data_IF_056954113886
#
_entry.id   IF_056954113886
#
_cell.length_a   1.000
_cell.length_b   1.000
_cell.length_c   1.000
_cell.angle_alpha   90.00
_cell.angle_beta   90.00
_cell.angle_gamma   90.00
#
_symmetry.space_group_name_H-M   'P 1'
#
loop_
_entity.id
_entity.type
_entity.pdbx_description
1 polymer ?
#
# COMPACT_ATOMS: atom_id res chain seq x y z
N UNK A 1 -25.12 87.33 45.89
CA UNK A 1 -26.20 86.00 45.73
C UNK A 1 -25.92 85.60 44.76
N UNK A 2 -26.21 86.31 43.48
CA UNK A 2 -26.37 86.20 41.75
C UNK A 2 -25.27 85.31 40.97
N UNK A 3 -24.34 85.30 41.42
CA UNK A 3 -22.55 84.63 40.85
C UNK A 3 -22.45 83.31 41.67
N UNK A 4 -23.27 82.88 43.11
CA UNK A 4 -23.37 82.28 43.85
C UNK A 4 -24.30 81.22 43.04
N UNK A 5 -25.46 81.30 42.53
CA UNK A 5 -26.86 80.93 42.19
C UNK A 5 -25.96 80.46 40.03
N UNK A 6 -25.53 81.16 39.98
CA UNK A 6 -24.98 80.66 38.48
C UNK A 6 -23.67 79.82 38.90
N UNK A 7 -23.00 79.88 39.71
CA UNK A 7 -21.90 78.47 39.91
C UNK A 7 -22.15 77.18 40.23
N UNK A 8 -23.78 77.40 41.24
CA UNK A 8 -24.64 76.36 42.01
C UNK A 8 -25.25 75.43 40.34
N UNK A 9 -25.59 75.91 39.35
CA UNK A 9 -26.15 75.87 38.44
C UNK A 9 -25.41 75.17 37.25
N UNK A 10 -23.97 75.62 37.33
CA UNK A 10 -22.88 75.16 36.24
C UNK A 10 -22.43 73.95 36.92
N UNK A 11 -22.30 73.64 38.54
CA UNK A 11 -22.07 72.55 38.94
C UNK A 11 -23.07 71.20 39.13
N UNK A 12 -24.09 71.78 38.76
CA UNK A 12 -25.21 70.99 38.93
C UNK A 12 -25.01 70.30 37.40
N UNK A 13 -25.28 71.16 36.53
CA UNK A 13 -25.30 70.93 34.69
C UNK A 13 -23.92 69.69 34.18
N UNK A 14 -22.54 70.29 35.10
CA UNK A 14 -21.77 69.18 34.82
C UNK A 14 -22.19 67.91 35.79
N UNK A 15 -22.45 67.67 37.09
CA UNK A 15 -22.61 66.41 37.11
C UNK A 15 -23.72 66.00 36.55
N UNK A 16 -24.88 66.39 36.11
CA UNK A 16 -25.87 66.12 34.81
C UNK A 16 -25.26 65.01 33.94
N UNK A 17 -24.53 66.04 33.12
CA UNK A 17 -23.51 66.14 31.92
C UNK A 17 -22.90 64.64 32.07
N UNK A 18 -21.90 64.54 33.73
CA UNK A 18 -20.84 63.95 34.03
C UNK A 18 -21.73 61.98 33.74
N UNK A 19 -22.59 62.41 35.03
CA UNK A 19 -23.96 61.30 35.16
C UNK A 19 -24.08 60.53 33.68
N UNK A 20 -25.07 61.40 32.73
CA UNK A 20 -24.93 60.98 31.41
C UNK A 20 -23.59 60.11 30.38
N UNK A 21 -22.34 60.76 31.00
CA UNK A 21 -21.50 59.63 30.40
C UNK A 21 -21.10 59.05 30.99
N UNK A 22 -21.23 58.90 32.59
CA UNK A 22 -21.12 57.54 33.00
C UNK A 22 -22.14 56.47 32.41
N UNK A 23 -23.48 56.89 32.46
CA UNK A 23 -24.40 55.53 31.75
C UNK A 23 -24.26 55.14 30.63
N UNK A 24 -23.60 56.38 29.59
CA UNK A 24 -23.27 56.10 28.40
C UNK A 24 -22.34 55.09 28.28
N UNK A 25 -21.43 54.53 28.90
CA UNK A 25 -20.23 54.12 29.18
C UNK A 25 -20.79 52.78 28.80
N UNK A 26 -20.88 51.73 27.58
CA UNK A 26 -20.37 50.68 27.13
C UNK A 26 -19.16 49.52 26.64
N UNK A 27 -19.34 48.60 26.96
CA UNK A 27 -18.47 47.67 26.89
C UNK A 27 -18.46 46.87 25.65
N UNK A 28 -18.00 46.66 24.63
CA UNK A 28 -18.40 45.62 23.40
C UNK A 28 -17.04 44.43 23.64
N UNK A 29 -17.26 43.46 23.87
CA UNK A 29 -16.11 42.53 23.78
C UNK A 29 -15.29 42.46 22.56
N UNK A 30 -14.36 41.53 22.59
CA UNK A 30 -13.58 41.47 21.43
C UNK A 30 -13.99 40.54 20.47
N UNK A 31 -14.72 39.55 20.69
CA UNK A 31 -15.60 38.52 19.99
C UNK A 31 -16.75 40.03 19.31
N UNK A 32 -17.26 40.88 19.85
CA UNK A 32 -18.85 41.41 19.08
C UNK A 32 -18.37 42.70 18.60
N UNK A 33 -19.30 42.88 17.68
CA UNK A 33 -19.39 44.62 17.04
C UNK A 33 -20.83 45.00 17.79
N UNK A 34 -20.57 46.40 18.01
CA UNK A 34 -22.04 46.82 18.25
C UNK A 34 -22.98 47.76 17.09
N UNK A 35 -23.82 47.51 16.49
CA UNK A 35 -24.45 48.27 15.88
C UNK A 35 -25.39 49.25 16.72
N UNK A 36 -25.12 50.75 16.74
CA UNK A 36 -25.90 51.67 17.07
C UNK A 36 -26.59 52.77 16.68
N UNK A 37 -27.63 52.46 16.90
CA UNK A 37 -28.71 53.49 16.65
C UNK A 37 -29.03 54.35 17.04
N UNK A 38 -29.08 55.72 16.66
CA UNK A 38 -29.65 56.77 17.16
C UNK A 38 -31.38 57.23 16.81
N UNK A 39 -32.13 57.21 17.53
CA UNK A 39 -33.78 57.56 17.49
C UNK A 39 -33.82 56.55 16.20
N UNK A 40 -33.47 55.14 16.19
CA UNK A 40 -34.51 54.16 15.25
C UNK A 40 -33.73 54.67 14.01
N UNK A 41 -32.30 55.51 13.44
CA UNK A 41 -31.38 55.43 11.99
C UNK A 41 -29.84 54.64 12.67
N UNK A 42 -29.75 54.23 12.06
CA UNK A 42 -27.90 53.89 12.03
C UNK A 42 -27.15 54.76 12.17
N UNK A 43 -26.50 55.18 13.18
CA UNK A 43 -24.99 55.95 13.34
C UNK A 43 -24.19 55.31 13.04
N UNK A 44 -23.51 54.34 13.83
CA UNK A 44 -22.11 53.72 13.31
C UNK A 44 -21.88 52.60 13.78
N UNK A 45 -21.10 51.39 13.36
CA UNK A 45 -20.53 50.17 14.24
C UNK A 45 -19.57 50.58 15.29
N UNK A 46 -19.59 50.33 16.29
CA UNK A 46 -18.73 50.63 17.44
C UNK A 46 -17.98 48.73 17.59
N UNK A 47 -16.52 48.80 17.83
CA UNK A 47 -15.58 48.00 17.50
C UNK A 47 -15.51 47.54 19.18
N UNK A 48 -14.76 46.36 19.05
CA UNK A 48 -14.48 46.00 20.63
C UNK A 48 -14.13 46.92 21.80
N UNK A 49 -14.03 46.77 22.34
CA UNK A 49 -13.52 47.82 23.70
C UNK A 49 -14.65 49.17 24.48
N UNK A 50 -14.28 50.22 24.96
CA UNK A 50 -15.11 50.76 25.87
C UNK A 50 -15.81 52.08 24.41
N UNK A 51 -16.87 51.69 24.65
CA UNK A 51 -17.75 52.89 23.37
C UNK A 51 -18.62 53.40 24.48
N UNK A 52 -18.27 55.04 24.04
CA UNK A 52 -19.70 55.68 24.42
C UNK A 52 -20.50 55.93 23.79
N UNK A 53 -21.94 55.63 24.37
CA UNK A 53 -23.13 56.04 23.73
C UNK A 53 -24.21 57.15 24.20
N UNK A 54 -25.05 57.99 23.50
CA UNK A 54 -25.79 58.74 24.50
C UNK A 54 -26.79 57.88 25.06
N UNK A 55 -27.23 57.78 26.32
CA UNK A 55 -27.96 57.26 26.82
C UNK A 55 -29.33 57.63 26.69
N UNK A 56 -30.39 57.02 26.38
CA UNK A 56 -32.00 57.35 25.88
C UNK A 56 -31.89 57.88 24.76
N UNK A 57 -30.87 58.43 23.71
CA UNK A 57 -30.83 58.50 22.21
C UNK A 57 -30.71 56.90 21.38
N UNK A 58 -29.72 56.81 22.00
CA UNK A 58 -29.06 55.95 21.33
C UNK A 58 -28.97 54.47 21.71
N UNK A 59 -29.54 53.20 21.16
CA UNK A 59 -29.66 51.89 21.06
C UNK A 59 -28.57 51.66 20.87
N UNK A 60 -28.02 50.28 21.54
CA UNK A 60 -26.67 49.55 20.81
C UNK A 60 -26.92 48.22 20.58
N UNK A 61 -26.95 47.23 19.70
CA UNK A 61 -27.24 46.21 19.38
C UNK A 61 -25.96 45.72 19.83
N UNK A 62 -26.04 44.13 19.89
CA UNK A 62 -24.62 43.51 19.82
C UNK A 62 -24.86 42.42 18.69
N UNK A 63 -24.03 42.13 18.01
CA UNK A 63 -23.41 41.05 17.37
C UNK A 63 -22.15 40.13 17.32
N UNK A 64 -22.22 38.68 17.53
CA UNK A 64 -21.31 37.97 18.11
C UNK A 64 -20.78 37.72 16.45
N UNK A 65 -19.36 37.87 16.39
CA UNK A 65 -18.46 37.46 15.28
C UNK A 65 -17.86 36.63 15.25
N UNK A 66 -18.16 35.50 15.90
CA UNK A 66 -17.55 34.33 16.36
C UNK A 66 -18.30 33.20 14.88
N UNK A 67 -17.67 31.87 14.72
CA UNK A 67 -18.59 30.56 14.10
C UNK A 67 -19.60 30.83 14.80
N UNK A 68 -20.91 30.59 14.62
CA UNK A 68 -21.77 29.82 15.01
C UNK A 68 -22.59 28.91 14.67
N UNK A 69 -23.40 27.97 15.04
CA UNK A 69 -24.04 27.02 14.64
C UNK A 69 -25.49 27.22 14.26
N UNK A 70 -25.93 26.25 13.32
CA UNK A 70 -27.65 26.12 13.34
C UNK A 70 -27.82 25.00 12.83
N UNK A 71 -28.68 23.77 13.37
CA UNK A 71 -29.01 22.76 13.13
C UNK A 71 -30.36 22.66 12.05
N UNK A 72 -29.92 21.85 10.43
CA UNK A 72 -31.40 22.25 9.79
C UNK A 72 -32.22 21.08 10.37
N UNK A 73 -33.32 21.16 10.64
CA UNK A 73 -34.62 20.01 11.26
C UNK A 73 -34.65 19.19 9.73
N UNK A 74 -34.81 17.98 10.54
CA UNK A 74 -34.89 16.68 9.37
C UNK A 74 -36.05 17.17 8.27
N UNK A 75 -35.78 16.77 7.04
CA UNK A 75 -36.52 16.61 6.03
C UNK A 75 -36.98 15.37 4.94
N UNK A 76 -38.19 14.94 4.53
CA UNK A 76 -38.29 13.84 3.89
C UNK A 76 -38.16 14.67 1.80
N UNK A 77 -36.94 13.86 1.23
CA UNK A 77 -36.90 14.01 0.36
C UNK A 77 -37.04 12.82 -0.60
N UNK A 78 -37.08 12.97 -1.94
CA UNK A 78 -36.69 11.72 -3.08
C UNK A 78 -35.69 12.31 -3.65
N UNK A 79 -34.74 11.23 -3.80
CA UNK A 79 -33.78 11.18 -4.66
C UNK A 79 -33.99 10.88 -6.38
N UNK A 80 -32.71 11.17 -7.27
CA UNK A 80 -33.10 11.04 -8.61
C UNK A 80 -33.99 9.64 -8.75
N UNK A 81 -32.59 9.15 -7.93
CA UNK A 81 -33.79 7.45 -8.08
C UNK A 81 -34.70 6.88 -7.82
N UNK A 82 -35.38 7.60 -7.19
CA UNK A 82 -37.03 7.70 -6.69
C UNK A 82 -37.11 6.71 -5.30
N UNK A 83 -36.13 6.97 -4.63
CA UNK A 83 -35.76 7.06 -2.78
C UNK A 83 -36.51 7.95 -2.05
N UNK A 84 -36.98 7.58 -1.17
CA UNK A 84 -37.57 8.61 -0.17
C UNK A 84 -36.37 8.60 1.00
N UNK A 85 -35.43 9.10 1.61
CA UNK A 85 -34.58 9.30 2.19
C UNK A 85 -35.27 10.75 2.97
N UNK A 86 -34.50 10.64 4.68
CA UNK A 86 -34.98 11.64 5.72
C UNK A 86 -33.34 11.97 5.61
N UNK A 87 -32.85 13.25 5.85
CA UNK A 87 -31.83 14.38 5.43
C UNK A 87 -32.01 15.37 6.56
N UNK A 88 -30.77 15.25 7.78
CA UNK A 88 -30.81 16.76 8.21
C UNK A 88 -29.18 16.80 8.26
N UNK A 89 -28.77 17.97 8.15
CA UNK A 89 -27.65 19.05 8.35
C UNK A 89 -27.07 19.79 9.39
N UNK A 90 -26.32 20.56 9.37
CA UNK A 90 -25.40 21.45 10.62
C UNK A 90 -24.87 22.16 9.57
N UNK A 91 -25.19 23.59 9.80
CA UNK A 91 -24.80 25.26 8.90
C UNK A 91 -23.64 25.82 10.07
N UNK A 92 -22.20 25.81 9.43
CA UNK A 92 -21.49 26.76 10.23
C UNK A 92 -21.06 27.82 9.55
N UNK A 93 -21.39 29.07 10.48
CA UNK A 93 -21.57 30.23 9.37
C UNK A 93 -20.99 31.30 10.71
N UNK A 94 -20.50 32.64 10.22
CA UNK A 94 -19.71 33.70 11.08
C UNK A 94 -20.57 34.96 10.22
N UNK A 95 -20.59 35.82 11.27
CA UNK A 95 -21.33 37.75 10.66
C UNK A 95 -19.92 37.71 9.98
N UNK A 96 -20.06 38.48 9.10
CA UNK A 96 -18.86 39.79 8.77
C UNK A 96 -19.53 40.82 8.90
N UNK A 97 -20.27 41.27 8.38
CA UNK A 97 -20.90 42.45 8.67
C UNK A 97 -22.44 42.64 9.65
N UNK A 98 -22.10 43.38 10.76
CA UNK A 98 -23.08 43.24 11.87
C UNK A 98 -24.21 44.22 11.35
N UNK A 99 -24.01 45.50 10.42
CA UNK A 99 -24.97 46.39 9.98
C UNK A 99 -26.26 45.44 8.96
N UNK A 100 -25.06 44.80 7.85
CA UNK A 100 -26.05 43.54 6.82
C UNK A 100 -27.06 42.67 8.02
N UNK A 101 -26.45 41.84 8.48
CA UNK A 101 -27.30 41.04 9.41
C UNK A 101 -28.22 41.56 10.33
N UNK A 102 -28.12 42.91 10.81
CA UNK A 102 -29.14 43.82 11.48
C UNK A 102 -30.03 44.57 10.84
N UNK A 103 -30.14 44.52 9.73
CA UNK A 103 -31.17 45.17 8.58
C UNK A 103 -31.28 44.73 7.37
N UNK A 104 -30.76 43.89 6.79
CA UNK A 104 -30.83 42.99 5.86
C UNK A 104 -32.10 41.73 5.94
N UNK A 105 -31.93 41.13 7.04
CA UNK A 105 -32.62 40.27 7.07
C UNK A 105 -33.63 40.19 8.94
N UNK A 106 -34.57 39.95 9.10
CA UNK A 106 -35.35 39.94 10.32
C UNK A 106 -35.27 39.26 11.23
N UNK A 107 -35.11 37.84 10.74
CA UNK A 107 -34.68 36.21 11.64
C UNK A 107 -33.75 35.79 11.01
N UNK A 108 -32.48 35.64 11.39
CA UNK A 108 -31.56 34.83 10.23
C UNK A 108 -31.49 33.42 10.00
N UNK A 109 -31.75 33.41 11.60
CA UNK A 109 -31.87 31.74 11.88
C UNK A 109 -33.00 30.77 11.20
N UNK A 110 -34.28 31.75 10.91
CA UNK A 110 -35.38 31.07 9.97
C UNK A 110 -35.22 31.13 8.98
N UNK A 111 -34.61 32.43 8.32
CA UNK A 111 -34.51 32.43 7.15
C UNK A 111 -33.11 31.45 6.25
N UNK A 112 -32.01 31.22 7.45
CA UNK A 112 -31.27 30.72 6.83
C UNK A 112 -31.79 29.13 6.76
N UNK A 113 -32.10 28.63 8.10
CA UNK A 113 -32.82 27.26 7.92
C UNK A 113 -33.83 26.56 6.67
N UNK A 114 -34.50 27.73 6.50
CA UNK A 114 -35.52 27.94 5.52
C UNK A 114 -35.00 27.69 3.68
N UNK A 115 -33.79 28.07 3.79
CA UNK A 115 -33.20 28.34 2.64
C UNK A 115 -31.96 27.13 2.42
N UNK A 116 -31.83 26.85 3.44
CA UNK A 116 -30.85 25.41 3.26
C UNK A 116 -31.89 24.52 3.19
N UNK A 117 -33.04 23.86 4.21
CA UNK A 117 -33.76 23.10 3.78
C UNK A 117 -34.05 23.17 1.92
N UNK A 118 -34.39 24.15 1.14
CA UNK A 118 -34.58 24.00 -0.08
C UNK A 118 -33.77 23.86 -1.00
N UNK A 119 -32.31 24.16 -0.29
CA UNK A 119 -31.13 24.33 -0.95
C UNK A 119 -30.77 21.99 -1.08
N UNK A 120 -30.81 21.96 0.25
CA UNK A 120 -30.71 20.04 0.59
C UNK A 120 -31.99 19.42 -0.39
N UNK A 121 -33.31 19.66 -0.16
CA UNK A 121 -34.15 19.05 -0.88
C UNK A 121 -33.83 18.99 -2.48
N UNK A 122 -33.30 20.35 -3.07
CA UNK A 122 -32.58 20.12 -4.39
C UNK A 122 -31.55 19.23 -4.85
N UNK A 123 -30.40 19.63 -4.05
CA UNK A 123 -29.40 19.10 -4.34
C UNK A 123 -29.31 17.08 -4.14
N UNK A 124 -30.04 16.93 -2.83
CA UNK A 124 -30.46 15.67 -2.67
C UNK A 124 -31.48 14.94 -3.64
N UNK A 125 -32.58 15.73 -4.18
CA UNK A 125 -33.34 15.28 -5.71
C UNK A 125 -32.50 15.23 -6.52
N UNK A 126 -31.03 16.37 -6.90
CA UNK A 126 -30.18 15.49 -8.21
C UNK A 126 -29.35 15.01 -8.30
N UNK A 127 -29.58 13.75 -6.91
CA UNK A 127 -28.62 12.93 -6.84
C UNK A 127 -29.19 11.58 -6.44
N UNK A 128 -28.62 10.59 -6.78
CA UNK A 128 -28.87 9.09 -6.77
C UNK A 128 -28.33 8.70 -5.34
N UNK A 129 -29.50 7.86 -4.39
CA UNK A 129 -28.75 7.21 -3.33
C UNK A 129 -27.27 7.07 -2.64
N UNK A 130 -26.73 5.99 -3.15
CA UNK A 130 -25.50 5.56 -3.28
C UNK A 130 -24.39 6.50 -3.40
N UNK A 131 -24.85 7.62 -4.36
CA UNK A 131 -23.45 8.48 -4.57
C UNK A 131 -24.00 9.98 -3.17
N UNK A 132 -24.99 10.10 -2.82
CA UNK A 132 -25.40 10.67 -1.69
C UNK A 132 -24.80 10.02 -0.45
N UNK A 133 -24.96 8.82 0.00
CA UNK A 133 -24.19 8.10 0.99
C UNK A 133 -22.47 7.85 0.77
N UNK A 134 -21.93 7.78 -0.34
CA UNK A 134 -20.69 7.71 -0.67
C UNK A 134 -19.81 9.45 -0.78
N UNK A 135 -20.51 9.91 -1.54
CA UNK A 135 -19.91 11.40 -1.75
C UNK A 135 -20.45 12.61 -1.03
N UNK A 136 -20.27 12.77 0.06
CA UNK A 136 -20.88 13.46 0.86
C UNK A 136 -20.03 14.65 0.87
N UNK A 137 -18.88 14.46 0.28
CA UNK A 137 -17.85 16.01 0.79
C UNK A 137 -18.49 16.85 -1.17
N UNK A 138 -18.54 16.13 -1.86
CA UNK A 138 -19.48 17.02 -3.11
C UNK A 138 -20.74 17.97 -2.71
N UNK A 139 -21.32 17.10 -1.83
CA UNK A 139 -22.72 17.76 -1.75
C UNK A 139 -22.76 18.84 0.04
N UNK A 140 -21.29 18.97 0.48
CA UNK A 140 -21.01 19.75 1.35
C UNK A 140 -20.51 20.68 1.18
N UNK A 141 -20.06 20.78 -0.16
CA UNK A 141 -19.11 21.32 -1.52
C UNK A 141 -20.21 22.64 -1.81
N UNK A 142 -21.07 22.05 -2.59
CA UNK A 142 -22.14 22.61 -3.16
C UNK A 142 -23.49 23.51 -2.44
N UNK A 143 -23.76 22.97 -1.38
CA UNK A 143 -24.57 23.37 -0.41
C UNK A 143 -23.68 24.58 0.27
N UNK A 144 -22.63 24.63 0.71
CA UNK A 144 -21.61 25.72 1.37
C UNK A 144 -21.86 26.84 0.34
N UNK A 145 -21.56 26.70 -1.24
CA UNK A 145 -21.44 27.67 -1.90
C UNK A 145 -22.48 28.24 -2.60
N UNK A 146 -23.58 27.43 -2.57
CA UNK A 146 -25.10 28.19 -2.65
C UNK A 146 -25.78 28.79 -1.97
N UNK A 147 -25.20 28.53 -0.47
CA UNK A 147 -25.82 28.85 0.75
C UNK A 147 -24.69 30.33 0.86
N UNK A 148 -23.69 30.57 0.43
CA UNK A 148 -22.64 31.73 1.11
C UNK A 148 -23.07 32.56 -0.05
N UNK A 149 -23.33 32.63 -1.31
CA UNK A 149 -23.90 33.52 -2.00
C UNK A 149 -24.87 34.38 -1.83
N UNK A 150 -25.89 33.35 -1.13
CA UNK A 150 -27.33 34.22 -0.48
C UNK A 150 -27.21 34.72 0.50
N UNK A 151 -26.40 34.11 1.49
CA UNK A 151 -25.97 34.70 3.05
C UNK A 151 -24.84 36.06 3.02
N UNK A 152 -24.01 36.28 1.68
CA UNK A 152 -23.67 37.48 1.80
C UNK A 152 -24.18 38.99 1.72
N UNK A 153 -25.46 38.59 1.31
CA UNK A 153 -26.57 39.37 1.14
C UNK A 153 -27.09 40.29 2.45
N UNK A 154 -27.05 39.49 3.39
CA UNK A 154 -27.21 39.21 4.91
C UNK A 154 -25.95 39.65 5.31
N UNK A 155 -24.84 39.68 5.19
CA UNK A 155 -23.61 40.31 5.57
C UNK A 155 -23.28 38.88 6.58
N UNK A 156 -23.11 37.49 6.20
CA UNK A 156 -22.87 36.42 7.13
C UNK A 156 -22.37 35.43 5.89
N UNK A 157 -21.28 34.72 6.10
CA UNK A 157 -20.23 33.88 5.43
C UNK A 157 -20.52 32.29 5.82
N UNK A 158 -20.63 31.66 4.88
CA UNK A 158 -20.98 30.07 5.70
C UNK A 158 -19.49 29.67 5.26
N UNK A 159 -19.05 29.10 6.81
CA UNK A 159 -17.64 28.45 6.74
C UNK A 159 -17.71 27.38 6.12
N UNK A 160 -18.27 26.49 6.65
CA UNK A 160 -19.00 24.87 6.17
C UNK A 160 -20.29 24.50 6.44
N UNK A 161 -20.51 23.24 5.53
CA UNK A 161 -21.99 22.85 5.90
C UNK A 161 -21.69 21.33 5.78
N UNK A 162 -22.35 20.37 6.81
CA UNK A 162 -22.30 18.90 7.17
C UNK A 162 -23.20 18.56 6.85
N UNK A 163 -23.47 17.76 6.45
CA UNK A 163 -24.75 16.57 5.93
C UNK A 163 -24.64 15.58 7.32
N UNK A 164 -25.41 15.58 8.26
CA UNK A 164 -25.61 14.45 9.80
C UNK A 164 -26.16 13.58 9.50
N UNK A 165 -27.09 13.48 9.32
CA UNK A 165 -27.68 11.87 8.38
C UNK A 165 -28.47 12.26 6.93
N UNK A 166 -28.17 10.60 6.10
CA UNK A 166 -28.89 10.23 5.38
C UNK A 166 -29.29 9.20 5.58
N UNK A 167 -31.06 9.34 5.77
CA UNK A 167 -31.29 7.83 6.59
C UNK A 167 -32.42 7.46 5.40
N UNK A 168 -32.32 6.24 4.79
CA UNK A 168 -33.06 5.58 3.44
C UNK A 168 -34.20 4.77 4.19
N UNK A 169 -35.12 4.02 3.80
CA UNK A 169 -35.95 3.33 4.60
C UNK A 169 -35.23 1.91 4.64
N UNK A 170 -35.79 0.86 5.68
CA UNK A 170 -35.32 -0.09 5.94
C UNK A 170 -35.28 -0.98 5.04
N UNK A 171 -36.36 -1.44 3.90
CA UNK A 171 -36.54 -2.08 3.08
C UNK A 171 -35.16 -2.12 1.91
N UNK A 172 -35.02 -0.68 1.27
CA UNK A 172 -34.03 -0.46 0.63
C UNK A 172 -32.71 -0.83 1.44
N UNK A 173 -32.38 -0.02 2.45
CA UNK A 173 -31.57 -0.56 3.17
C UNK A 173 -30.71 -1.96 3.28
N UNK A 174 -31.48 -2.49 3.79
CA UNK A 174 -31.35 -4.28 3.16
C UNK A 174 -30.95 -4.64 1.82
N UNK A 175 -31.92 -4.14 1.29
CA UNK A 175 -31.52 -4.65 -0.12
C UNK A 175 -30.39 -4.49 -0.72
N UNK A 176 -29.99 -3.03 -0.29
CA UNK A 176 -28.11 -2.50 -0.78
C UNK A 176 -27.43 -3.62 0.12
N UNK A 177 -27.70 -3.38 1.46
CA UNK A 177 -26.68 -4.39 2.20
C UNK A 177 -26.40 -5.83 1.56
N UNK A 178 -27.40 -6.62 0.98
CA UNK A 178 -27.93 -7.84 0.18
C UNK A 178 -26.96 -7.69 -1.01
N UNK A 179 -27.42 -6.85 -2.12
CA UNK A 179 -26.66 -6.74 -3.17
C UNK A 179 -24.92 -6.56 -2.91
N UNK A 180 -24.35 -5.48 -1.90
CA UNK A 180 -22.96 -5.44 -1.98
C UNK A 180 -22.35 -6.64 -0.94
N UNK A 181 -23.21 -7.21 -0.45
CA UNK A 181 -22.42 -8.27 0.01
C UNK A 181 -22.46 -9.21 -1.27
N UNK A 182 -23.39 -9.87 -1.80
CA UNK A 182 -22.99 -10.46 -3.10
C UNK A 182 -21.91 -9.92 -3.95
N UNK A 183 -21.96 -8.60 -4.37
CA UNK A 183 -20.65 -7.94 -5.09
C UNK A 183 -19.20 -8.30 -4.60
N UNK A 184 -19.68 -7.72 -3.42
CA UNK A 184 -18.00 -7.79 -2.64
C UNK A 184 -17.71 -9.80 -2.70
N UNK A 185 -18.32 -10.99 -2.74
CA UNK A 185 -18.33 -12.09 -2.51
C UNK A 185 -17.83 -12.31 -3.59
N UNK A 186 -18.76 -11.66 -5.02
CA UNK A 186 -18.30 -12.20 -6.08
C UNK A 186 -16.67 -11.34 -6.41
N UNK A 187 -16.25 -10.83 -6.02
CA UNK A 187 -15.20 -9.54 -6.45
C UNK A 187 -13.86 -10.49 -5.77
N UNK A 188 -14.31 -11.35 -4.58
CA UNK A 188 -13.49 -11.84 -3.70
C UNK A 188 -12.71 -13.19 -4.47
N UNK A 189 -13.91 -14.06 -5.31
CA UNK A 189 -13.99 -15.14 -5.45
C UNK A 189 -13.31 -15.17 -7.24
N UNK A 190 -13.61 -13.82 -7.44
CA UNK A 190 -12.71 -13.05 -8.71
C UNK A 190 -10.90 -13.29 -8.52
N UNK A 191 -11.21 -12.41 -7.56
CA UNK A 191 -9.52 -11.88 -7.00
C UNK A 191 -8.69 -13.53 -6.53
N UNK A 192 -9.62 -14.35 -6.00
CA UNK A 192 -9.01 -15.55 -5.29
C UNK A 192 -8.24 -16.13 -6.65
N UNK A 193 -9.31 -16.36 -7.33
CA UNK A 193 -9.58 -17.17 -8.46
C UNK A 193 -7.94 -16.89 -9.43
N UNK A 194 -8.00 -15.41 -9.66
CA UNK A 194 -7.15 -15.25 -10.43
C UNK A 194 -5.60 -14.62 -9.06
N UNK A 195 -5.52 -14.67 -7.99
CA UNK A 195 -4.20 -15.39 -7.19
C UNK A 195 -4.27 -16.82 -7.39
N UNK A 196 -5.26 -17.90 -7.36
CA UNK A 196 -4.69 -19.54 -7.20
C UNK A 196 -4.25 -19.32 -9.31
N UNK A 197 -4.39 -19.00 -10.30
CA UNK A 197 -4.10 -18.77 -11.21
C UNK A 197 -2.60 -18.37 -11.53
N UNK A 198 -2.00 -17.19 -10.99
CA UNK A 198 -1.06 -16.54 -10.75
C UNK A 198 -0.09 -17.65 -9.98
N UNK A 199 -0.07 -17.96 -9.16
CA UNK A 199 0.45 -19.08 -8.14
C UNK A 199 0.63 -19.77 -8.89
N UNK A 200 0.23 -20.56 -9.53
CA UNK A 200 0.15 -22.09 -10.32
C UNK A 200 0.73 -21.12 -11.85
N UNK A 201 0.85 -20.53 -11.93
CA UNK A 201 1.91 -20.42 -13.38
C UNK A 201 3.06 -19.90 -12.10
N UNK A 202 3.72 -18.95 -11.55
CA UNK A 202 4.95 -18.62 -10.88
C UNK A 202 5.40 -19.87 -10.28
N UNK A 203 4.71 -20.89 -10.06
CA UNK A 203 5.10 -22.49 -9.16
C UNK A 203 5.57 -23.09 -10.93
N UNK A 204 4.86 -23.15 -11.89
CA UNK A 204 4.82 -23.99 -12.60
C UNK A 204 6.71 -23.28 -13.82
N UNK A 205 6.61 -22.20 -13.86
CA UNK A 205 7.94 -21.40 -14.17
C UNK A 205 9.12 -21.58 -13.57
N UNK A 206 8.93 -21.65 -12.06
CA UNK A 206 9.87 -22.09 -10.79
C UNK A 206 10.66 -23.25 -11.07
N UNK A 207 9.39 -24.47 -11.30
CA UNK A 207 9.94 -25.54 -11.72
C UNK A 207 10.68 -25.74 -12.86
N UNK A 208 10.33 -24.98 -13.93
CA UNK A 208 10.72 -25.11 -15.57
C UNK A 208 11.79 -24.75 -15.12
N UNK A 209 12.03 -23.96 -14.46
CA UNK A 209 13.75 -23.05 -14.46
C UNK A 209 14.84 -23.66 -13.15
N UNK A 210 14.06 -24.54 -12.43
CA UNK A 210 15.16 -25.20 -11.70
C UNK A 210 15.51 -26.74 -12.60
N UNK A 211 14.26 -27.44 -12.72
CA UNK A 211 14.66 -27.91 -14.54
C UNK A 211 15.97 -27.48 -15.20
N UNK A 212 15.50 -26.70 -15.84
CA UNK A 212 16.68 -26.03 -16.50
C UNK A 212 17.99 -26.02 -16.15
N UNK A 213 18.22 -25.12 -14.73
CA UNK A 213 19.29 -24.99 -14.13
C UNK A 213 20.39 -26.34 -13.58
N UNK A 214 18.72 -27.51 -13.24
CA UNK A 214 19.38 -28.94 -12.90
C UNK A 214 20.64 -29.72 -14.28
N UNK A 215 19.31 -29.37 -15.44
CA UNK A 215 20.43 -29.66 -16.98
C UNK A 215 21.53 -29.02 -17.22
N UNK A 216 21.50 -27.76 -17.22
CA UNK A 216 22.46 -27.18 -17.28
C UNK A 216 23.78 -27.32 -16.33
N UNK A 217 23.76 -27.46 -15.03
CA UNK A 217 24.52 -28.03 -14.09
C UNK A 217 24.90 -29.45 -14.64
N UNK A 218 23.88 -30.12 -14.89
CA UNK A 218 24.86 -32.25 -15.44
C UNK A 218 25.15 -31.59 -16.61
N UNK A 219 24.89 -31.07 -17.73
CA UNK A 219 25.70 -31.06 -18.97
C UNK A 219 27.15 -30.20 -19.04
N UNK A 220 27.45 -29.22 -17.34
CA UNK A 220 28.70 -28.40 -17.58
C UNK A 220 29.12 -29.38 -16.32
N UNK A 221 29.32 -30.20 -15.80
CA UNK A 221 29.85 -31.48 -14.90
C UNK A 221 30.47 -32.41 -16.03
N UNK A 222 29.28 -32.74 -17.00
CA UNK A 222 30.08 -33.77 -18.11
C UNK A 222 31.05 -33.38 -19.06
N UNK A 223 30.70 -31.95 -19.13
CA UNK A 223 31.80 -31.46 -20.26
C UNK A 223 32.99 -30.92 -19.13
N UNK A 224 33.07 -30.36 -18.11
CA UNK A 224 34.05 -30.55 -17.62
C UNK A 224 34.93 -31.91 -17.01
N UNK A 225 34.37 -32.68 -16.64
CA UNK A 225 34.52 -34.46 -16.68
C UNK A 225 35.55 -35.01 -18.22
N UNK A 226 34.78 -34.86 -19.35
CA UNK A 226 35.43 -34.71 -20.20
C UNK A 226 36.66 -34.38 -20.58
N UNK A 227 36.63 -33.08 -20.47
CA UNK A 227 37.80 -31.88 -20.51
C UNK A 227 38.90 -32.61 -19.99
N UNK A 228 38.79 -33.07 -17.99
CA UNK A 228 39.52 -33.92 -17.53
C UNK A 228 40.11 -34.84 -17.60
N UNK A 229 39.24 -35.57 -18.10
CA UNK A 229 39.67 -36.74 -19.07
C UNK A 229 40.71 -36.86 -19.54
N UNK A 230 40.06 -35.99 -21.22
CA UNK A 230 40.95 -35.38 -22.08
C UNK A 230 42.34 -35.05 -21.92
N UNK A 231 42.76 -33.93 -20.82
CA UNK A 231 43.55 -33.59 -20.28
C UNK A 231 44.55 -34.61 -19.92
N UNK A 232 44.07 -35.32 -19.25
CA UNK A 232 45.03 -36.40 -18.32
C UNK A 232 45.13 -37.60 -19.70
N UNK A 233 44.69 -38.04 -20.44
CA UNK A 233 45.27 -38.92 -21.43
C UNK A 233 45.89 -38.40 -22.45
N UNK A 234 45.76 -36.90 -22.36
CA UNK A 234 46.88 -36.20 -23.13
C UNK A 234 47.89 -36.03 -22.59
N UNK A 235 48.10 -35.96 -21.37
CA UNK A 235 49.00 -35.51 -20.04
C UNK A 235 49.93 -37.29 -20.00
N UNK A 236 49.24 -38.63 -19.58
CA UNK A 236 50.11 -39.44 -19.91
C UNK A 236 50.23 -39.70 -21.03
N UNK A 237 49.57 -39.41 -21.85
CA UNK A 237 50.56 -39.90 -23.62
C UNK A 237 51.46 -39.21 -23.82
N UNK A 238 51.76 -38.16 -23.35
CA UNK A 238 52.98 -37.51 -23.59
C UNK A 238 53.48 -37.69 -23.05
N UNK A 239 53.60 -37.66 -21.59
CA UNK A 239 54.81 -38.26 -20.69
C UNK A 239 55.10 -39.86 -21.23
N UNK A 240 54.26 -40.99 -21.53
CA UNK A 240 54.41 -42.46 -22.21
C UNK A 240 55.48 -42.02 -23.37
N UNK A 241 55.09 -41.13 -24.52
CA UNK A 241 55.79 -40.88 -25.79
C UNK A 241 57.52 -40.53 -25.48
N UNK A 242 57.55 -39.02 -24.42
CA UNK A 242 58.99 -38.78 -23.93
C UNK A 242 59.48 -39.57 -23.12
N UNK A 243 59.19 -40.27 -22.55
CA UNK A 243 59.75 -41.50 -21.90
C UNK A 243 60.37 -42.71 -22.48
N UNK A 244 59.99 -42.61 -23.88
CA UNK A 244 60.32 -43.91 -24.76
C UNK A 244 60.47 -45.13 -24.18
N UNK A 245 59.42 -46.17 -23.64
CA UNK A 245 59.75 -47.22 -22.86
C UNK A 245 59.89 -48.53 -23.69
N UNK A 246 60.84 -49.55 -22.93
CA UNK A 246 60.95 -50.68 -23.62
C UNK A 246 59.42 -51.62 -23.63
N UNK A 247 59.46 -51.82 -24.46
CA UNK A 247 58.25 -53.08 -25.36
C UNK A 247 57.80 -53.78 -24.49
N UNK A 248 58.99 -54.22 -23.43
CA UNK A 248 58.58 -55.55 -22.23
C UNK A 248 57.36 -54.76 -21.18
N UNK A 249 57.64 -53.14 -21.15
CA UNK A 249 56.32 -52.73 -19.64
C UNK A 249 55.17 -52.60 -20.76
N UNK A 250 55.35 -52.59 -21.80
CA UNK A 250 53.67 -52.18 -22.82
C UNK A 250 53.01 -53.86 -22.73
N UNK A 251 53.86 -54.90 -22.48
CA UNK A 251 53.39 -55.83 -22.74
C UNK A 251 53.04 -56.31 -21.27
N UNK A 252 53.46 -56.08 -20.48
CA UNK A 252 53.28 -56.00 -18.72
C UNK A 252 51.94 -55.36 -18.51
N UNK A 253 51.98 -53.66 -18.91
CA UNK A 253 50.34 -52.69 -18.83
C UNK A 253 49.32 -53.25 -19.42
N UNK A 254 49.65 -54.54 -20.90
CA UNK A 254 48.66 -55.35 -21.46
C UNK A 254 48.04 -55.82 -20.84
N UNK A 255 48.93 -56.85 -20.11
CA UNK A 255 48.31 -57.87 -19.04
C UNK A 255 47.74 -57.52 -17.88
N UNK A 256 48.37 -56.43 -17.25
CA UNK A 256 47.36 -56.09 -16.07
C UNK A 256 46.48 -55.27 -16.72
N UNK A 257 46.46 -54.88 -17.87
CA UNK A 257 44.87 -54.35 -18.50
C UNK A 257 44.07 -55.79 -18.96
N UNK A 258 44.33 -56.52 -19.22
CA UNK A 258 43.37 -58.14 -19.56
C UNK A 258 42.89 -58.24 -18.49
N UNK A 259 44.26 -58.08 -17.10
CA UNK A 259 43.55 -58.94 -15.65
C UNK A 259 42.77 -57.73 -14.88
N UNK A 260 42.56 -56.42 -15.44
CA UNK A 260 41.05 -55.49 -15.04
C UNK A 260 40.04 -55.73 -15.45
N UNK A 261 40.54 -56.57 -16.51
CA UNK A 261 39.24 -56.79 -17.82
C UNK A 261 38.91 -57.69 -16.83
N UNK A 262 39.05 -58.99 -16.90
CA UNK A 262 38.71 -60.32 -16.32
C UNK A 262 38.22 -60.30 -14.76
N UNK A 263 38.13 -59.02 -13.94
CA UNK A 263 37.88 -59.00 -12.77
C UNK A 263 36.35 -58.37 -12.41
N UNK A 264 36.30 -57.65 -13.80
CA UNK A 264 34.61 -56.85 -13.52
C UNK A 264 33.64 -57.74 -13.92
N UNK A 265 32.59 -57.79 -12.93
CA UNK A 265 31.19 -58.39 -13.53
C UNK A 265 30.22 -58.76 -14.35
N UNK A 266 30.99 -58.42 -15.79
CA UNK A 266 30.39 -58.76 -17.33
C UNK A 266 30.59 -60.42 -17.49
N UNK A 267 29.40 -60.38 -17.45
CA UNK A 267 28.99 -61.95 -18.55
C UNK A 267 29.40 -61.86 -20.14
N UNK A 268 29.97 -61.25 -20.08
CA UNK A 268 30.63 -61.23 -22.01
C UNK A 268 31.97 -60.83 -22.09
N UNK A 269 33.17 -61.26 -22.17
CA UNK A 269 34.33 -60.88 -22.53
C UNK A 269 34.64 -60.65 -23.48
N UNK A 270 34.72 -59.55 -24.82
CA UNK A 270 35.68 -59.83 -25.90
C UNK A 270 36.98 -59.56 -25.96
N UNK A 271 37.49 -60.16 -26.38
CA UNK A 271 39.12 -61.07 -26.97
C UNK A 271 39.57 -60.13 -27.94
N UNK A 272 40.72 -59.48 -28.40
CA UNK A 272 40.92 -59.16 -29.37
C UNK A 272 41.80 -59.82 -30.15
N UNK A 273 41.76 -60.56 -31.39
CA UNK A 273 42.03 -61.74 -32.17
C UNK A 273 43.22 -61.74 -32.63
N UNK A 274 44.29 -61.45 -32.41
CA UNK A 274 45.70 -61.03 -32.11
C UNK A 274 46.61 -62.27 -30.83
N UNK A 275 45.33 -62.23 -29.95
CA UNK A 275 45.74 -63.55 -28.45
C UNK A 275 46.29 -64.67 -29.26
N UNK A 276 46.06 -65.42 -30.86
CA UNK A 276 46.76 -66.25 -31.15
C UNK A 276 48.27 -66.37 -31.42
N UNK A 277 48.51 -65.30 -31.28
CA UNK A 277 50.02 -64.86 -31.63
C UNK A 277 51.24 -65.68 -30.64
N UNK A 278 50.67 -65.06 -29.47
CA UNK A 278 51.46 -65.21 -28.40
C UNK A 278 51.40 -67.41 -27.52
N UNK A 279 50.01 -67.50 -28.00
CA UNK A 279 50.42 -69.24 -27.89
C UNK A 279 51.65 -69.94 -28.72
N UNK A 280 51.60 -68.99 -29.96
CA UNK A 280 52.48 -69.77 -31.03
C UNK A 280 54.07 -69.73 -30.35
N UNK A 281 54.53 -68.78 -29.50
CA UNK A 281 55.85 -68.27 -29.30
C UNK A 281 56.18 -69.48 -27.64
N UNK A 282 55.19 -70.20 -27.14
CA UNK A 282 55.05 -71.05 -26.09
C UNK A 282 55.17 -72.12 -26.38
N UNK A 283 54.61 -72.73 -27.80
CA UNK A 283 55.12 -73.67 -28.49
C UNK A 283 56.04 -74.37 -28.66
N UNK A 284 56.79 -73.20 -29.61
CA UNK A 284 58.63 -73.20 -30.07
C UNK A 284 59.49 -73.25 -29.18
N UNK A 285 59.41 -73.22 -27.66
CA UNK A 285 60.23 -73.26 -26.84
C UNK A 285 60.09 -74.60 -26.20
N UNK A 286 59.27 -75.44 -26.62
CA UNK A 286 59.05 -76.75 -25.88
C UNK A 286 59.69 -77.65 -27.03
N UNK A 287 59.67 -77.66 -28.31
CA UNK A 287 60.54 -78.24 -29.19
C UNK A 287 61.65 -78.59 -28.96
N UNK A 288 62.48 -77.93 -28.61
CA UNK A 288 63.92 -76.95 -28.62
C UNK A 288 64.72 -78.05 -27.99
N UNK A 289 63.92 -78.42 -26.92
CA UNK A 289 64.29 -79.39 -25.63
C UNK A 289 64.38 -80.86 -26.41
N UNK A 290 63.83 -81.20 -27.52
CA UNK A 290 63.75 -83.26 -27.54
C UNK A 290 64.60 -84.04 -28.16
N UNK A 291 65.70 -83.25 -28.52
CA UNK A 291 66.67 -84.21 -29.37
C UNK A 291 68.58 -83.81 -29.04
N UNK A 292 68.73 -84.39 -27.57
CA UNK A 292 70.06 -85.19 -27.59
C UNK A 292 69.80 -86.45 -26.82
N UNK A 293 70.87 -87.30 -27.11
CA UNK A 293 70.98 -88.58 -26.87
C UNK A 293 72.09 -88.85 -25.04
N UNK A 294 72.24 -89.75 -24.37
CA UNK A 294 72.55 -90.27 -23.40
C UNK A 294 73.84 -90.53 -23.37
N UNK A 295 74.77 -89.77 -22.28
CA UNK A 295 75.76 -90.89 -21.62
C UNK A 295 75.82 -90.18 -19.95
N UNK A 296 75.77 -91.49 -19.22
CA UNK A 296 75.91 -91.67 -17.58
C UNK A 296 77.18 -91.86 -16.89
N UNK A 297 77.60 -91.46 -16.08
CA UNK A 297 77.80 -92.68 -15.06
C UNK A 297 77.18 -92.01 -13.34
N UNK A 298 77.48 -92.89 -12.69
CA UNK A 298 76.64 -92.66 -11.06
C UNK A 298 77.92 -92.13 -10.21
N UNK A 299 77.45 -92.26 -8.35
CA UNK A 299 76.69 -91.62 -7.90
C UNK A 299 77.76 -91.22 -6.71
N UNK A 300 77.31 -90.16 -5.96
CA UNK A 300 77.41 -90.58 -4.19
C UNK A 300 76.52 -89.35 -3.48
N UNK A 301 76.56 -89.51 -2.35
CA UNK A 301 76.29 -88.36 -1.10
C UNK A 301 75.16 -87.76 -1.12
N UNK A 302 74.54 -88.97 0.74
CA UNK A 302 74.12 -88.31 1.59
C UNK A 302 72.54 -87.10 1.93
N UNK A 303 72.12 -87.96 2.81
CA UNK A 303 70.78 -87.07 3.76
C UNK A 303 72.06 -86.08 4.89
N UNK A 304 71.54 -85.21 5.63
CA UNK A 304 69.39 -84.65 5.84
C UNK A 304 68.95 -83.52 6.11
N UNK A 305 67.85 -83.48 6.69
CA UNK A 305 66.53 -82.57 7.04
C UNK A 305 67.14 -81.35 8.37
N UNK A 306 66.05 -80.73 8.53
CA UNK A 306 65.44 -79.98 7.42
C UNK A 306 65.16 -78.86 7.67
N UNK A 307 65.01 -77.40 8.62
CA UNK A 307 63.85 -77.13 9.53
C UNK A 307 62.37 -76.16 8.83
N UNK A 308 61.66 -76.41 9.63
CA UNK A 308 60.38 -75.35 9.96
C UNK A 308 60.23 -73.37 9.96
N UNK A 309 59.49 -72.85 8.90
CA UNK A 309 59.02 -71.99 9.70
C UNK A 309 57.68 -72.34 8.56
#
# INVERSE_FOLDING_TARGET
MQGVAVLALLVMLAIFVFIIALTGLRIVSPYEKGVVERLGRYQRTAQPGLTLIIPFLDTMRKVDMREQVVDVQPQEVITKDNVVVTVDAIIYYEATDPVKLTYNVADFYSAATKLAQTNLRNVIGETELDQALTSRDIINAKLREVLDDATDKWGVRIVRVEIKRIDPPIDVTEAMHRQMKAEREKRAQILESEGLRQARILQAEGEAEAVRRVADAERYKREVEAAGQSNAITTVFSAIRNANPDDKLIAIQYLDALKAISNGTASKVFLPYEATGVLGALGGIKELFKEQPVTTPSPNGNRPTPPTV
#
